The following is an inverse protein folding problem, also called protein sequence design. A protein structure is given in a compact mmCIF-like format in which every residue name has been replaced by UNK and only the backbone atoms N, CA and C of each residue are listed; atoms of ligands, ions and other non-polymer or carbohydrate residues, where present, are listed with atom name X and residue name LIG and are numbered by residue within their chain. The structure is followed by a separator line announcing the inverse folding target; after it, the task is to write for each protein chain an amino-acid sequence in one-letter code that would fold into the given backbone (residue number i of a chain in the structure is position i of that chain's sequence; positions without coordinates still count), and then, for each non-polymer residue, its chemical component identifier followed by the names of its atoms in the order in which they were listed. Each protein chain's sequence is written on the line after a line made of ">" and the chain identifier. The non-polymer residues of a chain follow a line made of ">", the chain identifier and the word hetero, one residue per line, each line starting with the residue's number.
data_IF_331889534246
#
_entry.id   IF_331889534246
#
_cell.length_a   1.000
_cell.length_b   1.000
_cell.length_c   1.000
_cell.angle_alpha   90.00
_cell.angle_beta   90.00
_cell.angle_gamma   90.00
#
_symmetry.space_group_name_H-M   'P 1'
#
loop_
_entity.id
_entity.type
_entity.pdbx_description
1 polymer ?
#
# COMPACT_ATOMS: atom_id res chain seq x y z
N UNK A 1 -13.08 -21.60 42.46
CA UNK A 1 -12.31 -21.35 41.26
C UNK A 1 -12.00 -22.07 40.49
N UNK A 2 -12.56 -22.05 39.35
CA UNK A 2 -12.49 -22.92 38.11
C UNK A 2 -11.27 -22.64 37.22
N UNK A 3 -10.07 -23.47 37.95
CA UNK A 3 -9.20 -22.85 37.12
C UNK A 3 -8.96 -23.23 35.26
N UNK A 4 -9.05 -22.29 34.91
CA UNK A 4 -9.58 -22.37 33.32
C UNK A 4 -8.31 -22.08 32.93
N UNK A 5 -7.80 -23.46 32.11
CA UNK A 5 -6.21 -23.50 31.86
C UNK A 5 -6.34 -22.23 30.38
N UNK A 6 -5.47 -21.67 30.44
CA UNK A 6 -5.50 -21.07 29.21
C UNK A 6 -5.31 -21.46 28.12
N UNK A 7 -6.26 -21.03 27.22
CA UNK A 7 -6.37 -21.57 26.22
C UNK A 7 -4.85 -21.53 25.04
N UNK A 8 -4.74 -22.84 24.32
CA UNK A 8 -3.69 -22.07 24.03
C UNK A 8 -3.14 -21.62 22.56
N UNK A 9 -2.59 -20.68 22.07
CA UNK A 9 -2.82 -19.90 21.15
C UNK A 9 -2.50 -20.43 19.82
N UNK A 10 -2.93 -20.24 18.74
CA UNK A 10 -2.97 -20.58 17.66
C UNK A 10 -1.56 -19.92 16.98
N UNK A 11 -1.12 -21.08 16.28
CA UNK A 11 0.38 -20.77 16.27
C UNK A 11 0.08 -20.04 14.27
N UNK A 12 0.76 -19.01 13.93
CA UNK A 12 0.73 -18.20 12.72
C UNK A 12 2.08 -18.09 11.99
N UNK A 13 1.98 -18.37 10.37
CA UNK A 13 3.17 -18.34 9.85
C UNK A 13 2.86 -17.24 8.88
N UNK A 14 3.61 -15.70 9.13
CA UNK A 14 3.36 -14.76 8.63
C UNK A 14 4.42 -14.49 7.27
N UNK A 15 3.95 -14.48 6.37
CA UNK A 15 5.19 -14.03 5.07
C UNK A 15 4.35 -12.89 4.46
N UNK A 16 5.47 -12.25 4.62
CA UNK A 16 4.60 -10.05 4.12
C UNK A 16 5.97 -9.72 4.41
N UNK A 17 6.16 -7.69 3.73
CA UNK A 17 6.99 -7.36 4.09
C UNK A 17 7.10 -7.20 5.71
N UNK A 18 8.63 -7.04 6.18
CA UNK A 18 8.92 -7.13 7.78
C UNK A 18 8.10 -6.25 8.06
N UNK A 19 7.93 -6.27 9.79
CA UNK A 19 7.12 -4.61 10.38
C UNK A 19 8.04 -3.94 10.37
N UNK A 20 9.15 -4.25 10.38
CA UNK A 20 10.28 -2.98 10.45
C UNK A 20 10.47 -1.80 9.95
N UNK A 21 9.98 -2.41 8.40
CA UNK A 21 10.55 -1.48 7.27
C UNK A 21 9.37 -0.73 7.17
N UNK A 22 9.37 0.45 6.10
CA UNK A 22 9.09 1.76 5.96
C UNK A 22 7.99 1.44 4.62
N UNK A 23 7.90 0.14 4.18
CA UNK A 23 7.18 0.01 2.90
C UNK A 23 5.49 0.01 3.36
N UNK A 24 4.80 0.13 1.94
CA UNK A 24 3.48 0.14 1.99
C UNK A 24 2.89 -1.32 2.96
N UNK A 25 3.50 -2.47 2.56
CA UNK A 25 3.54 -3.95 2.89
C UNK A 25 3.48 -3.73 4.56
N UNK A 26 4.85 -3.35 4.28
CA UNK A 26 4.92 -3.25 6.06
C UNK A 26 4.51 -2.80 6.59
N UNK A 27 3.66 -1.43 6.28
CA UNK A 27 2.90 -0.89 7.40
C UNK A 27 1.52 -2.39 7.26
N UNK A 28 1.00 -2.44 6.23
CA UNK A 28 -0.28 -3.27 6.12
C UNK A 28 0.00 -4.39 7.11
N UNK A 29 0.82 -5.47 7.28
CA UNK A 29 1.65 -6.24 8.15
C UNK A 29 1.60 -5.75 9.41
N UNK A 30 2.41 -4.50 9.81
CA UNK A 30 2.36 -3.76 10.95
C UNK A 30 0.74 -3.67 12.06
N UNK A 31 0.77 -3.40 11.27
CA UNK A 31 -0.77 -3.16 11.61
C UNK A 31 -2.28 -4.01 12.04
N UNK A 32 -2.21 -5.05 10.86
CA UNK A 32 -2.74 -6.14 11.11
C UNK A 32 -2.26 -7.61 12.06
N UNK A 33 -1.08 -7.45 11.94
CA UNK A 33 -0.74 -8.12 13.11
C UNK A 33 -0.44 -7.67 14.73
N UNK A 34 -0.57 -6.39 14.89
CA UNK A 34 -1.10 -5.65 15.85
C UNK A 34 -2.30 -6.08 15.79
N UNK A 35 -3.13 -5.81 15.52
CA UNK A 35 -4.86 -6.08 16.23
C UNK A 35 -4.88 -6.95 16.02
N UNK A 36 -4.43 -8.71 15.38
CA UNK A 36 -4.32 -9.71 15.98
C UNK A 36 -3.78 -10.68 16.65
N UNK A 37 -2.06 -10.03 17.53
CA UNK A 37 -1.83 -10.10 18.42
C UNK A 37 -2.64 -9.64 19.86
N UNK A 38 -3.32 -8.26 20.00
CA UNK A 38 -3.43 -7.54 20.89
C UNK A 38 -5.03 -8.81 21.23
N UNK A 39 -5.92 -9.45 20.29
CA UNK A 39 -6.58 -10.77 20.88
C UNK A 39 -5.95 -11.41 22.19
N UNK A 40 -4.81 -11.72 22.28
CA UNK A 40 -3.95 -12.45 22.76
C UNK A 40 -4.52 -13.76 22.36
N UNK A 41 -4.85 -14.20 21.10
CA UNK A 41 -5.36 -16.09 20.77
C UNK A 41 -4.19 -16.11 19.74
N UNK A 42 -3.67 -15.29 19.24
CA UNK A 42 -2.62 -15.70 18.11
C UNK A 42 -0.97 -15.48 18.39
N UNK A 43 -0.40 -16.33 18.03
CA UNK A 43 1.32 -16.48 17.93
C UNK A 43 1.94 -16.26 16.68
N UNK A 44 3.16 -15.44 16.35
CA UNK A 44 3.56 -15.07 15.15
C UNK A 44 5.13 -15.32 15.27
N UNK A 45 5.04 -15.79 13.84
CA UNK A 45 6.33 -16.64 13.28
C UNK A 45 6.46 -15.52 11.62
N UNK A 46 7.01 -14.37 11.57
CA UNK A 46 7.20 -13.66 10.34
C UNK A 46 8.30 -14.03 9.74
N UNK A 47 7.87 -14.78 8.29
CA UNK A 47 8.86 -14.59 6.87
C UNK A 47 8.85 -12.68 6.54
N UNK A 48 9.95 -11.83 7.10
CA UNK A 48 10.01 -10.81 7.09
C UNK A 48 10.97 -10.22 5.81
N UNK A 49 10.28 -10.01 4.70
CA UNK A 49 10.86 -9.77 3.34
C UNK A 49 11.45 -8.40 4.04
N UNK A 50 12.56 -7.90 3.26
CA UNK A 50 13.65 -6.89 3.52
C UNK A 50 14.15 -6.61 5.37
N UNK A 51 13.87 -7.67 5.86
CA UNK A 51 14.11 -7.81 7.61
C UNK A 51 15.60 -8.02 7.15
N UNK A 52 16.81 -7.14 7.81
CA UNK A 52 18.42 -7.81 7.66
C UNK A 52 18.20 -8.52 8.61
N UNK A 53 17.73 -8.46 9.43
CA UNK A 53 18.43 -9.60 11.40
C UNK A 53 18.44 -8.51 12.03
N UNK A 54 18.22 -7.09 11.99
CA UNK A 54 18.07 -6.20 13.27
C UNK A 54 17.55 -5.96 14.26
N UNK A 55 18.20 -5.83 15.35
CA UNK A 55 16.86 -5.89 16.40
C UNK A 55 16.02 -4.88 16.29
N UNK A 56 14.86 -5.49 16.95
CA UNK A 56 12.87 -5.24 16.93
C UNK A 56 12.46 -4.78 18.40
N UNK A 57 11.57 -4.53 18.23
CA UNK A 57 10.46 -4.69 19.59
C UNK A 57 9.13 -5.15 19.43
N UNK A 58 9.15 -5.70 18.60
CA UNK A 58 7.68 -6.44 17.75
C UNK A 58 7.72 -8.01 19.10
N UNK A 59 6.37 -7.80 19.65
CA UNK A 59 6.39 -9.34 20.77
C UNK A 59 6.43 -10.45 19.92
N UNK A 60 6.48 -10.84 18.70
CA UNK A 60 6.73 -12.02 17.78
C UNK A 60 8.08 -11.96 17.25
N UNK A 61 8.85 -13.38 16.76
CA UNK A 61 9.54 -13.61 16.00
C UNK A 61 9.32 -13.01 14.45
N UNK A 62 10.51 -12.35 14.09
CA UNK A 62 10.82 -11.82 12.71
C UNK A 62 12.12 -12.75 12.15
N UNK A 63 11.84 -13.95 11.21
CA UNK A 63 12.89 -14.39 10.73
C UNK A 63 13.27 -13.62 9.25
N UNK A 64 14.45 -13.30 9.01
CA UNK A 64 15.05 -12.78 7.52
C UNK A 64 14.64 -13.17 6.46
N UNK A 65 14.03 -12.95 5.54
CA UNK A 65 13.38 -13.44 4.39
C UNK A 65 14.74 -14.08 3.49
N UNK A 66 15.54 -13.40 3.51
CA UNK A 66 16.89 -13.61 2.38
C UNK A 66 18.35 -14.30 3.56
N UNK A 67 18.66 -15.20 3.05
CA UNK A 67 20.02 -15.28 3.61
C UNK A 67 21.03 -15.54 2.55
N UNK A 68 21.92 -14.03 2.70
CA UNK A 68 22.68 -14.18 1.61
C UNK A 68 24.38 -14.81 1.31
N UNK A 69 24.49 -15.24 2.84
CA UNK A 69 25.56 -16.15 2.65
C UNK A 69 25.28 -17.50 3.00
N UNK A 70 24.10 -18.27 2.34
CA UNK A 70 23.50 -19.44 2.67
C UNK A 70 23.90 -20.36 1.40
N UNK A 71 24.71 -22.14 1.79
CA UNK A 71 24.91 -22.59 1.30
C UNK A 71 24.49 -22.87 -0.49
N UNK A 72 22.89 -22.86 0.41
CA UNK A 72 21.85 -23.22 -0.53
C UNK A 72 21.26 -22.05 -1.06
N UNK A 73 21.61 -22.01 -2.33
CA UNK A 73 20.88 -20.52 -3.20
C UNK A 73 19.00 -20.20 -3.21
N UNK A 74 18.83 -21.45 -2.56
CA UNK A 74 17.22 -20.86 -3.02
C UNK A 74 17.08 -20.02 -1.80
N UNK A 75 17.59 -19.95 -0.31
CA UNK A 75 18.05 -18.81 0.25
C UNK A 75 18.40 -17.33 -0.21
N UNK A 76 19.45 -17.72 -0.77
CA UNK A 76 19.55 -16.09 -0.98
C UNK A 76 18.66 -15.33 -1.82
N UNK A 77 17.69 -15.81 -1.98
CA UNK A 77 16.25 -14.93 -2.71
C UNK A 77 15.34 -14.00 -2.20
N UNK A 78 15.72 -12.55 -2.17
CA UNK A 78 15.05 -11.40 -1.18
C UNK A 78 13.65 -11.88 -0.86
N UNK A 79 12.72 -12.62 -1.63
CA UNK A 79 11.45 -12.99 -1.21
C UNK A 79 11.31 -13.87 0.12
N UNK A 80 12.33 -14.77 -0.09
CA UNK A 80 12.30 -15.66 1.09
C UNK A 80 11.42 -17.45 0.61
N UNK A 81 10.90 -17.51 -0.74
CA UNK A 81 10.22 -18.64 -0.88
C UNK A 81 10.14 -19.68 -0.55
N UNK A 82 11.94 -20.09 -0.74
CA UNK A 82 12.58 -21.72 0.24
C UNK A 82 11.96 -21.64 2.00
N UNK A 83 12.39 -20.67 2.42
CA UNK A 83 12.25 -20.67 4.02
C UNK A 83 11.00 -20.27 4.11
N UNK A 84 9.73 -19.73 3.62
CA UNK A 84 8.48 -19.27 3.91
C UNK A 84 8.06 -20.98 3.87
N UNK A 85 8.35 -21.86 2.73
CA UNK A 85 7.42 -22.91 2.50
C UNK A 85 8.27 -24.46 3.77
N UNK A 86 9.78 -24.58 3.93
CA UNK A 86 9.87 -24.88 4.63
C UNK A 86 9.75 -24.83 6.47
N UNK A 87 9.27 -23.47 6.69
CA UNK A 87 8.75 -23.16 7.79
C UNK A 87 7.28 -23.78 7.81
N UNK A 88 6.53 -23.75 6.98
CA UNK A 88 4.90 -24.23 6.53
C UNK A 88 5.42 -25.86 6.69
N UNK A 89 6.09 -26.39 6.13
CA UNK A 89 6.46 -27.71 5.93
C UNK A 89 6.95 -28.27 7.97
N UNK A 90 6.65 -27.15 8.95
CA UNK A 90 7.16 -27.85 10.18
C UNK A 90 6.29 -28.58 10.64
N UNK A 91 5.10 -28.46 10.32
CA UNK A 91 3.80 -29.15 11.21
C UNK A 91 3.29 -28.55 12.08
N UNK A 92 3.84 -27.08 12.39
CA UNK A 92 3.37 -26.71 14.15
C UNK A 92 2.65 -25.17 13.55
N UNK A 93 2.31 -25.00 12.34
CA UNK A 93 1.41 -23.85 12.49
C UNK A 93 -0.22 -24.44 12.35
N UNK A 94 -0.97 -23.36 12.86
CA UNK A 94 -2.59 -23.56 12.45
C UNK A 94 -2.88 -22.87 11.60
N UNK A 95 -2.50 -21.47 10.72
CA UNK A 95 -2.55 -20.75 9.86
C UNK A 95 -1.45 -20.18 9.52
N UNK A 96 -1.48 -20.25 7.82
CA UNK A 96 -0.37 -19.76 7.44
C UNK A 96 -0.98 -18.14 6.71
N UNK A 97 -0.45 -17.18 7.00
CA UNK A 97 -1.10 -15.57 6.16
C UNK A 97 0.09 -14.81 5.53
N UNK A 98 -0.28 -14.80 4.33
CA UNK A 98 0.33 -14.15 3.09
C UNK A 98 -0.21 -12.81 3.13
N UNK A 99 0.51 -11.63 2.71
CA UNK A 99 0.43 -10.30 2.35
C UNK A 99 1.56 -10.20 1.86
N UNK A 100 0.71 -10.29 0.16
CA UNK A 100 2.13 -9.64 -0.66
C UNK A 100 1.46 -9.72 -2.56
N UNK A 101 1.89 -9.72 -3.21
CA UNK A 101 1.36 -9.27 -4.26
C UNK A 101 1.10 -10.95 -5.31
N UNK A 102 0.00 -10.62 -6.04
CA UNK A 102 -0.12 -12.33 -6.93
C UNK A 102 0.60 -12.84 -7.85
N UNK A 103 1.24 -12.14 -8.40
CA UNK A 103 2.34 -12.48 -8.93
C UNK A 103 3.71 -12.94 -8.29
N UNK A 104 4.13 -12.50 -7.31
CA UNK A 104 4.72 -13.10 -5.95
C UNK A 104 4.45 -14.36 -5.62
N UNK A 105 3.36 -14.70 -5.02
CA UNK A 105 2.91 -15.70 -4.22
C UNK A 105 2.52 -16.86 -5.46
N UNK A 106 2.44 -16.58 -6.82
CA UNK A 106 2.67 -17.53 -7.93
C UNK A 106 3.88 -18.38 -8.06
N UNK A 107 4.72 -17.54 -7.32
CA UNK A 107 5.71 -18.64 -7.54
C UNK A 107 6.28 -19.72 -5.99
N UNK A 108 5.47 -19.57 -5.22
CA UNK A 108 5.48 -20.51 -4.51
C UNK A 108 4.27 -21.49 -4.38
N UNK A 109 3.30 -21.22 -4.69
CA UNK A 109 1.44 -21.76 -4.61
C UNK A 109 1.92 -23.06 -4.87
N UNK A 110 2.62 -23.87 -6.03
CA UNK A 110 2.91 -25.66 -6.35
C UNK A 110 3.69 -25.90 -5.06
N UNK A 111 4.69 -25.63 -4.30
CA UNK A 111 5.58 -26.26 -3.65
C UNK A 111 4.50 -25.76 -2.43
N UNK A 112 3.68 -24.57 -2.18
CA UNK A 112 2.92 -24.92 -0.52
C UNK A 112 1.72 -25.95 -0.89
N UNK A 113 1.44 -25.95 -1.99
CA UNK A 113 0.22 -27.03 -1.76
C UNK A 113 0.67 -28.31 -1.42
N UNK A 114 1.76 -28.72 -2.16
CA UNK A 114 2.84 -29.95 -2.05
C UNK A 114 3.12 -29.99 -0.31
N UNK A 115 2.83 -29.31 0.22
CA UNK A 115 3.83 -28.87 1.17
C UNK A 115 2.26 -29.32 2.04
N UNK A 116 1.28 -28.63 2.00
CA UNK A 116 0.09 -29.04 2.78
C UNK A 116 -0.42 -30.21 2.90
N UNK A 117 -0.49 -31.04 1.71
CA UNK A 117 -0.71 -32.02 1.39
C UNK A 117 0.13 -32.99 1.99
N UNK A 118 1.37 -33.17 2.28
CA UNK A 118 2.56 -34.02 2.74
C UNK A 118 2.74 -33.51 5.02
N UNK A 119 2.35 -32.43 5.42
CA UNK A 119 2.33 -32.46 6.61
C UNK A 119 0.91 -33.25 7.53
N UNK A 120 1.20 -33.79 8.56
CA UNK A 120 0.28 -34.02 9.15
C UNK A 120 -0.48 -33.33 9.88
N UNK A 121 -0.35 -32.26 10.72
CA UNK A 121 -1.29 -31.43 10.92
C UNK A 121 -1.37 -30.08 9.96
N UNK A 122 -2.07 -30.59 9.43
CA UNK A 122 -2.71 -29.44 8.18
C UNK A 122 -3.21 -28.00 8.69
N UNK A 123 -3.06 -26.78 8.24
CA UNK A 123 -3.12 -25.66 8.54
C UNK A 123 -3.62 -24.69 7.35
N UNK A 124 -4.39 -23.99 7.95
CA UNK A 124 -5.38 -22.62 6.79
C UNK A 124 -4.61 -21.87 6.03
N UNK A 125 -4.90 -21.53 5.17
CA UNK A 125 -4.06 -20.49 4.37
C UNK A 125 -5.11 -19.22 4.58
N UNK A 126 -4.44 -17.72 5.20
CA UNK A 126 -5.74 -16.86 4.57
C UNK A 126 -4.39 -15.98 3.85
N UNK A 127 -4.84 -15.28 3.00
CA UNK A 127 -4.22 -14.96 1.59
C UNK A 127 -4.93 -12.91 1.37
N UNK A 128 -4.26 -12.01 1.92
CA UNK A 128 -4.46 -10.11 1.61
C UNK A 128 -3.63 -9.85 0.33
N UNK A 129 -4.30 -9.02 -0.58
CA UNK A 129 -3.78 -9.22 -1.97
C UNK A 129 -4.32 -7.64 -2.26
N UNK A 130 -3.42 -7.07 -3.18
CA UNK A 130 -3.44 -5.83 -3.46
C UNK A 130 -3.92 -6.02 -5.36
N UNK A 131 -4.80 -5.41 -6.10
CA UNK A 131 -4.92 -5.32 -7.43
C UNK A 131 -4.64 -3.99 -7.95
N UNK A 132 -3.54 -3.71 -8.86
CA UNK A 132 -3.18 -2.19 -9.03
C UNK A 132 -3.67 -1.83 -10.60
N UNK A 133 -4.01 -3.36 -11.36
CA UNK A 133 -3.76 -3.05 -12.87
C UNK A 133 -4.78 -4.48 -13.42
N UNK A 134 -5.33 -4.27 -14.04
CA UNK A 134 -6.19 -6.00 -14.80
C UNK A 134 -4.77 -6.95 -14.72
N UNK A 135 -5.70 -7.80 -13.99
CA UNK A 135 -4.31 -8.77 -13.60
C UNK A 135 -4.44 -9.68 -14.55
N UNK A 136 -3.55 -11.19 -14.50
CA UNK A 136 -3.60 -12.02 -15.40
C UNK A 136 -4.18 -13.16 -15.17
N UNK A 137 -4.81 -13.68 -15.83
CA UNK A 137 -5.64 -14.56 -15.24
C UNK A 137 -5.11 -15.89 -14.46
N UNK A 138 -4.25 -16.34 -14.63
CA UNK A 138 -3.19 -17.32 -13.86
C UNK A 138 -3.02 -16.48 -12.50
N UNK A 139 -3.09 -15.42 -12.54
CA UNK A 139 -2.54 -14.74 -11.03
C UNK A 139 -3.99 -15.25 -10.24
N UNK A 140 -4.77 -15.61 -10.66
CA UNK A 140 -6.60 -15.28 -10.21
C UNK A 140 -6.86 -16.68 -9.95
N UNK A 141 -6.67 -17.33 -11.11
CA UNK A 141 -7.26 -18.89 -11.40
C UNK A 141 -6.07 -19.94 -10.16
N UNK A 142 -4.92 -19.62 -10.49
CA UNK A 142 -3.41 -20.13 -10.02
C UNK A 142 -2.91 -19.43 -8.37
N UNK A 143 -3.70 -18.86 -8.13
CA UNK A 143 -3.32 -18.09 -6.65
C UNK A 143 -4.64 -18.25 -6.06
N UNK A 144 -5.14 -16.80 -5.77
CA UNK A 144 -6.58 -16.41 -5.72
C UNK A 144 -7.70 -17.57 -5.10
N UNK A 145 -7.72 -18.41 -6.35
CA UNK A 145 -9.16 -19.34 -6.32
C UNK A 145 -8.58 -20.97 -5.83
N UNK A 146 -7.44 -20.79 -5.12
CA UNK A 146 -6.97 -22.06 -4.94
C UNK A 146 -6.37 -21.46 -2.89
N UNK A 147 -6.53 -20.31 -2.90
CA UNK A 147 -6.06 -20.10 -1.26
C UNK A 147 -7.67 -20.59 -0.59
N UNK A 148 -7.24 -20.95 0.49
CA UNK A 148 -8.62 -21.22 1.46
C UNK A 148 -9.52 -19.76 1.95
N UNK A 149 -8.82 -18.57 2.27
CA UNK A 149 -9.27 -17.58 3.14
C UNK A 149 -8.74 -16.24 2.21
N UNK A 150 -8.98 -16.39 0.79
CA UNK A 150 -8.51 -15.10 0.21
C UNK A 150 -9.22 -13.78 0.58
N UNK A 151 -8.38 -12.18 1.28
CA UNK A 151 -9.33 -11.19 1.15
C UNK A 151 -9.15 -10.01 0.44
N UNK A 152 -9.38 -9.31 -0.82
CA UNK A 152 -9.32 -8.29 -1.37
C UNK A 152 -8.79 -7.29 -0.22
N UNK A 153 -8.21 -6.01 -1.11
CA UNK A 153 -8.26 -4.80 -0.32
C UNK A 153 -9.37 -3.88 -0.51
N UNK A 154 -9.81 -4.08 -2.15
CA UNK A 154 -10.45 -3.21 -2.38
C UNK A 154 -11.78 -3.99 -3.03
N UNK A 155 -12.57 -3.37 -3.24
CA UNK A 155 -13.93 -3.41 -4.39
C UNK A 155 -13.07 -3.74 -6.12
N UNK A 156 -12.52 -2.97 -5.90
CA UNK A 156 -11.66 -3.12 -7.63
C UNK A 156 -10.92 -4.67 -7.45
N UNK A 157 -10.02 -4.84 -7.01
CA UNK A 157 -9.49 -6.20 -6.59
C UNK A 157 -10.37 -7.12 -6.74
N UNK A 158 -11.57 -6.97 -6.09
CA UNK A 158 -12.33 -8.11 -5.90
C UNK A 158 -13.23 -8.36 -7.08
N UNK A 159 -13.68 -7.20 -7.67
CA UNK A 159 -14.15 -7.63 -9.36
C UNK A 159 -13.69 -7.86 -10.34
N UNK A 160 -12.03 -7.79 -10.80
CA UNK A 160 -11.07 -8.16 -11.03
C UNK A 160 -11.00 -9.89 -10.92
N UNK A 161 -10.78 -9.99 -9.70
CA UNK A 161 -10.61 -11.43 -9.69
C UNK A 161 -11.96 -12.16 -10.44
N UNK A 162 -13.01 -11.46 -9.75
CA UNK A 162 -14.46 -12.51 -9.95
C UNK A 162 -14.54 -12.13 -11.82
N UNK A 163 -13.73 -11.33 -12.44
CA UNK A 163 -14.19 -11.45 -14.05
C UNK A 163 -13.08 -12.44 -14.18
N UNK A 164 -12.30 -13.09 -13.70
CA UNK A 164 -11.54 -14.42 -13.94
C UNK A 164 -12.14 -15.70 -13.20
N UNK A 165 -12.75 -15.71 -12.51
CA UNK A 165 -13.20 -16.76 -11.77
C UNK A 165 -14.28 -16.33 -10.52
N UNK A 166 -15.98 -16.81 -11.32
CA UNK A 166 -16.74 -16.12 -10.59
C UNK A 166 -17.18 -16.39 -9.40
N UNK A 167 -17.16 -17.83 -9.12
CA UNK A 167 -17.02 -18.48 -7.74
C UNK A 167 -16.26 -17.59 -6.40
N UNK A 168 -15.31 -16.72 -6.84
CA UNK A 168 -14.75 -15.69 -5.66
C UNK A 168 -15.80 -14.85 -5.36
N UNK A 169 -17.26 -14.46 -5.83
CA UNK A 169 -17.99 -13.44 -5.39
C UNK A 169 -18.50 -13.36 -3.67
N UNK A 170 -18.11 -13.99 -3.20
CA UNK A 170 -17.93 -14.06 -1.62
C UNK A 170 -17.04 -13.97 -0.49
N UNK A 171 -15.97 -13.56 -1.23
CA UNK A 171 -14.53 -13.45 -1.25
C UNK A 171 -14.64 -11.93 -0.33
N UNK A 172 -14.66 -12.06 1.08
CA UNK A 172 -14.22 -10.80 2.06
C UNK A 172 -13.57 -9.71 1.19
N UNK A 173 -13.51 -7.96 1.36
CA UNK A 173 -12.98 -7.46 1.34
C UNK A 173 -12.85 -6.38 2.60
N UNK A 174 -11.49 -5.93 3.12
CA UNK A 174 -10.96 -5.62 4.08
C UNK A 174 -10.39 -4.06 3.79
N UNK A 175 -10.88 -3.18 3.97
CA UNK A 175 -9.86 -2.00 3.65
C UNK A 175 -8.80 -1.50 4.22
N UNK A 176 -7.79 -0.87 4.39
CA UNK A 176 -6.71 -0.36 5.16
C UNK A 176 -7.59 0.73 6.07
N UNK A 177 -6.51 0.69 7.06
CA UNK A 177 -7.05 1.61 8.25
C UNK A 177 -6.37 2.65 8.18
N UNK A 178 -6.24 3.53 9.13
CA UNK A 178 -5.01 4.70 9.07
C UNK A 178 -5.07 4.91 10.69
N UNK A 179 -3.65 5.16 11.12
CA UNK A 179 -3.41 5.35 12.62
C UNK A 179 -4.03 6.71 13.05
N UNK A 180 -4.86 6.68 13.54
CA UNK A 180 -5.44 8.79 13.99
C UNK A 180 -4.91 8.91 14.93
N UNK A 181 -4.08 8.15 16.03
CA UNK A 181 -3.06 9.09 16.44
C UNK A 181 -1.40 9.07 16.09
N UNK A 182 -0.73 8.41 15.26
CA UNK A 182 0.27 9.11 14.10
C UNK A 182 -0.36 10.01 13.00
N UNK A 183 -1.13 10.08 12.39
CA UNK A 183 -1.78 10.83 11.53
C UNK A 183 -3.27 11.85 12.16
N UNK A 184 -3.12 13.14 12.21
CA UNK A 184 -4.28 13.69 12.67
C UNK A 184 -4.68 15.40 12.19
N UNK A 185 -5.16 15.61 12.11
CA UNK A 185 -4.98 17.36 11.71
C UNK A 185 -3.74 18.60 12.58
N UNK A 186 -3.22 18.72 12.16
CA UNK A 186 -2.37 20.11 12.69
C UNK A 186 -2.82 21.52 12.26
N UNK A 187 -2.12 22.53 12.93
CA UNK A 187 -2.12 23.91 12.82
C UNK A 187 -1.44 24.31 11.19
N UNK A 188 -1.53 24.20 10.14
CA UNK A 188 -1.35 24.30 8.71
C UNK A 188 -0.63 25.68 8.99
N UNK A 189 -0.77 26.63 9.16
CA UNK A 189 0.02 27.97 9.10
C UNK A 189 1.33 27.84 9.96
N UNK A 190 1.05 27.16 10.86
CA UNK A 190 2.40 27.00 12.07
C UNK A 190 3.46 26.17 11.44
N UNK A 191 3.24 25.21 10.59
CA UNK A 191 4.08 24.06 9.91
C UNK A 191 4.58 24.51 8.71
N UNK A 192 3.72 25.36 7.79
CA UNK A 192 4.41 25.98 6.78
C UNK A 192 5.54 26.76 6.79
N UNK A 193 4.91 27.58 8.07
CA UNK A 193 6.57 28.67 8.51
C UNK A 193 7.58 27.52 8.82
N UNK A 194 7.27 26.62 9.69
CA UNK A 194 8.58 25.79 10.33
C UNK A 194 9.16 25.15 8.54
N UNK A 195 8.83 24.50 7.77
CA UNK A 195 8.91 23.74 7.05
C UNK A 195 9.28 24.72 5.78
N UNK A 196 8.40 25.26 5.37
CA UNK A 196 9.09 26.33 4.32
C UNK A 196 9.63 27.71 4.40
N UNK A 197 9.66 28.11 5.69
CA UNK A 197 10.51 29.13 5.50
C UNK A 197 9.58 30.62 5.27
N UNK A 198 10.29 31.50 4.17
CA UNK A 198 9.98 32.12 2.86
C UNK A 198 9.15 32.05 2.12
N UNK A 199 8.92 30.30 2.39
CA UNK A 199 7.49 30.12 0.99
C UNK A 199 6.18 29.48 1.67
N UNK A 200 6.36 30.31 3.15
CA UNK A 200 5.29 29.63 3.73
C UNK A 200 3.90 29.88 3.48
N UNK A 201 3.49 31.12 2.90
CA UNK A 201 2.29 31.84 2.03
C UNK A 201 1.81 31.10 0.34
N UNK A 202 3.03 30.18 -0.04
CA UNK A 202 3.10 29.67 -1.07
C UNK A 202 1.54 28.34 -1.04
N UNK A 203 0.92 28.56 -2.12
CA UNK A 203 0.15 26.88 -2.54
C UNK A 203 1.19 25.97 -2.32
N UNK A 204 0.75 24.88 -1.40
CA UNK A 204 1.63 24.37 -1.43
C UNK A 204 1.29 22.58 -1.83
N UNK A 205 1.68 22.06 -3.00
CA UNK A 205 1.41 20.75 -3.43
C UNK A 205 2.56 19.80 -3.08
N UNK A 206 1.65 18.41 -2.77
CA UNK A 206 2.67 17.44 -2.16
C UNK A 206 2.12 16.35 -2.72
N UNK A 207 3.65 15.62 -3.53
CA UNK A 207 3.47 14.10 -4.27
C UNK A 207 3.77 13.11 -2.78
N UNK A 208 3.43 11.93 -2.42
CA UNK A 208 3.94 10.82 -1.81
C UNK A 208 3.80 9.91 -2.35
N UNK A 209 5.07 9.23 -2.92
CA UNK A 209 5.40 7.87 -3.63
C UNK A 209 6.32 7.50 -3.36
N UNK A 210 6.83 6.34 -3.67
CA UNK A 210 8.67 5.60 -4.36
C UNK A 210 8.49 6.34 -5.71
N UNK A 211 9.41 6.71 -5.66
CA UNK A 211 10.30 7.28 -7.11
C UNK A 211 10.16 5.55 -8.07
N UNK A 212 9.48 5.20 -8.77
CA UNK A 212 9.72 4.29 -9.16
C UNK A 212 8.64 4.64 -10.94
N UNK A 213 8.93 3.78 -11.88
CA UNK A 213 8.12 3.74 -12.62
C UNK A 213 6.65 3.90 -12.92
N UNK A 214 5.76 3.47 -12.17
CA UNK A 214 4.28 3.34 -11.98
C UNK A 214 4.12 4.58 -11.26
N UNK A 215 4.82 5.01 -10.40
CA UNK A 215 4.07 6.26 -9.54
C UNK A 215 3.93 7.46 -10.60
N UNK A 216 4.89 7.34 -12.45
CA UNK A 216 4.30 8.51 -13.18
C UNK A 216 4.78 10.05 -12.90
N UNK A 217 5.92 10.23 -12.15
CA UNK A 217 6.51 11.11 -11.61
C UNK A 217 6.76 11.81 -12.64
N UNK A 218 7.33 11.77 -13.84
CA UNK A 218 7.26 12.64 -14.98
C UNK A 218 5.72 13.11 -14.87
N UNK A 219 4.81 12.75 -15.46
CA UNK A 219 3.44 13.70 -15.14
C UNK A 219 3.56 14.51 -13.87
N UNK A 220 4.11 14.15 -13.17
CA UNK A 220 3.41 15.02 -11.39
C UNK A 220 4.11 15.87 -11.89
N UNK A 221 5.69 15.99 -12.34
CA UNK A 221 6.31 17.27 -12.48
C UNK A 221 5.88 18.01 -14.08
N UNK A 222 5.17 17.41 -14.99
CA UNK A 222 5.06 18.16 -16.19
C UNK A 222 3.43 19.06 -15.68
N UNK A 223 3.08 18.04 -15.37
CA UNK A 223 1.39 18.94 -15.11
C UNK A 223 1.76 20.18 -13.61
N UNK A 224 2.52 19.94 -12.60
CA UNK A 224 2.73 20.60 -11.69
C UNK A 224 4.04 21.97 -12.26
N UNK A 225 4.62 21.35 -13.03
CA UNK A 225 5.31 23.22 -14.01
C UNK A 225 4.13 23.91 -14.93
N UNK A 226 3.36 23.26 -15.68
CA UNK A 226 1.90 24.05 -16.45
C UNK A 226 1.33 25.09 -15.08
N UNK A 227 1.01 24.07 -14.05
CA UNK A 227 0.44 24.58 -13.24
C UNK A 227 1.21 25.84 -12.47
N UNK A 228 2.17 25.26 -12.37
CA UNK A 228 3.18 26.53 -11.58
C UNK A 228 3.44 28.19 -12.98
N UNK A 229 3.23 27.59 -13.91
CA UNK A 229 3.76 29.03 -14.75
C UNK A 229 2.23 29.90 -14.22
N UNK A 230 1.32 28.87 -14.17
CA UNK A 230 -0.27 30.05 -14.23
C UNK A 230 -0.05 30.55 -12.34
N UNK A 231 0.72 29.74 -11.83
CA UNK A 231 0.22 30.43 -10.19
C UNK A 231 2.08 30.03 -9.52
N UNK A 232 2.78 31.16 -9.61
CA UNK A 232 4.09 31.46 -9.30
C UNK A 232 3.96 31.05 -8.14
N UNK A 233 3.22 31.87 -6.95
CA UNK A 233 2.48 31.17 -5.91
C UNK A 233 2.22 30.06 -5.22
N UNK A 234 2.93 29.23 -5.98
CA UNK A 234 2.88 27.54 -5.45
C UNK A 234 4.55 27.35 -5.34
N UNK A 235 4.35 25.55 -4.80
CA UNK A 235 5.82 25.25 -4.19
C UNK A 235 5.18 23.85 -4.27
N UNK A 236 6.10 22.94 -5.11
CA UNK A 236 6.08 21.51 -4.63
C UNK A 236 6.79 20.67 -4.19
N UNK A 237 6.61 20.13 -3.09
CA UNK A 237 7.13 19.26 -2.16
C UNK A 237 6.89 17.79 -2.41
N UNK A 238 7.92 16.86 -2.74
CA UNK A 238 7.94 15.59 -3.35
C UNK A 238 8.78 14.61 -2.03
N UNK A 239 7.59 13.97 -1.69
CA UNK A 239 8.40 13.09 -0.71
C UNK A 239 8.96 11.68 -1.01
N UNK A 240 9.65 11.37 -2.04
CA UNK A 240 10.50 10.59 -2.51
C UNK A 240 12.08 10.65 -2.62
N UNK A 241 12.66 9.17 -2.75
CA UNK A 241 14.24 9.35 -2.81
C UNK A 241 14.71 10.15 -4.63
N UNK A 242 15.40 11.15 -4.23
CA UNK A 242 15.38 11.55 -5.92
C UNK A 242 16.34 10.73 -6.47
N UNK A 243 17.01 9.54 -6.29
CA UNK A 243 17.44 8.55 -6.92
C UNK A 243 16.84 7.36 -6.82
N UNK A 244 16.18 6.52 -7.73
CA UNK A 244 15.53 5.22 -7.51
C UNK A 244 14.61 4.87 -8.56
N UNK A 245 14.67 3.78 -8.42
CA UNK A 245 14.34 2.87 -10.00
C UNK A 245 13.63 3.60 -10.72
N UNK A 246 13.16 5.21 -10.50
CA UNK A 246 12.08 5.47 -11.61
C UNK A 246 13.35 7.04 -11.86
N UNK A 247 14.45 6.75 -11.68
CA UNK A 247 15.54 7.78 -12.06
C UNK A 247 15.90 8.90 -11.35
N UNK A 248 16.73 9.60 -11.97
CA UNK A 248 16.64 11.04 -11.20
C UNK A 248 15.77 12.11 -11.38
N UNK A 249 15.43 12.62 -10.27
CA UNK A 249 14.49 13.62 -9.90
C UNK A 249 14.76 15.00 -10.15
N UNK A 250 16.03 15.34 -10.12
CA UNK A 250 16.47 16.45 -10.45
C UNK A 250 16.51 17.10 -11.83
N UNK A 251 17.10 15.90 -12.49
CA UNK A 251 17.36 15.71 -13.85
C UNK A 251 15.64 16.12 -14.52
N UNK A 252 15.00 15.16 -14.14
CA UNK A 252 13.27 14.98 -14.46
C UNK A 252 12.75 16.28 -14.24
N UNK A 253 12.67 16.92 -13.14
CA UNK A 253 12.15 18.64 -13.22
C UNK A 253 12.93 19.69 -13.79
N UNK A 254 14.55 19.76 -14.08
CA UNK A 254 14.90 20.41 -14.44
C UNK A 254 14.36 20.19 -16.26
N UNK A 255 14.63 18.96 -17.09
CA UNK A 255 13.83 18.96 -18.09
C UNK A 255 12.26 19.51 -18.20
N UNK A 256 11.99 19.43 -17.27
CA UNK A 256 10.39 20.32 -17.50
C UNK A 256 10.08 21.95 -16.65
N UNK A 257 11.47 22.71 -16.69
CA UNK A 257 11.93 23.76 -16.38
C UNK A 257 11.45 24.42 -14.85
N UNK A 258 11.58 23.56 -14.12
CA UNK A 258 11.16 23.61 -12.64
C UNK A 258 12.77 23.55 -12.45
N UNK A 259 13.30 24.69 -11.36
CA UNK A 259 14.42 24.82 -10.30
C UNK A 259 13.91 24.06 -9.04
N UNK A 260 15.15 23.21 -8.41
CA UNK A 260 15.19 22.63 -6.98
C UNK A 260 15.63 23.68 -6.41
N UNK A 261 14.71 23.34 -5.04
CA UNK A 261 14.77 24.30 -3.83
C UNK A 261 13.83 26.14 -4.15
N UNK A 262 13.51 26.07 -5.35
CA UNK A 262 13.03 27.56 -5.24
C UNK A 262 11.54 27.18 -6.01
N UNK A 263 11.35 26.11 -7.08
CA UNK A 263 9.87 26.13 -7.24
C UNK A 263 9.53 24.90 -6.85
N UNK A 264 10.71 23.58 -6.31
CA UNK A 264 10.17 22.51 -5.99
C UNK A 264 11.23 22.08 -5.20
N UNK A 265 11.26 21.21 -4.19
CA UNK A 265 11.99 20.16 -3.12
C UNK A 265 11.45 18.56 -2.75
N UNK A 266 12.58 18.04 -2.16
CA UNK A 266 12.28 16.83 -2.06
C UNK A 266 13.45 16.29 -0.68
N UNK A 267 13.12 15.27 -0.10
CA UNK A 267 14.01 15.44 1.12
C UNK A 267 15.46 15.30 0.69
N UNK A 268 16.28 15.29 1.83
CA UNK A 268 17.72 15.56 1.55
C UNK A 268 18.55 14.03 0.80
N UNK A 269 19.93 14.25 0.47
CA UNK A 269 20.29 12.81 -0.30
C UNK A 269 20.30 11.60 0.90
N UNK A 270 20.77 11.76 1.94
CA UNK A 270 20.57 10.65 3.44
C UNK A 270 19.17 10.12 3.11
N UNK A 271 17.98 10.63 2.87
CA UNK A 271 16.62 9.96 2.83
C UNK A 271 16.90 8.41 2.15
N UNK A 272 15.87 7.65 2.68
CA UNK A 272 16.08 6.04 1.77
C UNK A 272 14.80 6.35 2.03
N UNK A 273 14.39 5.62 0.78
CA UNK A 273 12.71 5.16 0.78
C UNK A 273 12.47 3.93 1.47
N UNK A 274 13.03 2.96 1.76
CA UNK A 274 13.34 1.92 3.15
C UNK A 274 13.38 2.20 4.17
N UNK A 275 13.94 3.73 4.49
CA UNK A 275 13.91 3.71 6.64
C UNK A 275 12.81 4.82 6.44
N UNK A 276 12.52 5.51 5.43
CA UNK A 276 11.58 6.73 5.48
C UNK A 276 12.13 7.50 6.90
N UNK A 277 11.03 8.69 6.77
CA UNK A 277 10.84 9.39 8.20
C UNK A 277 10.28 8.98 9.05
N UNK A 278 10.84 9.45 10.51
CA UNK A 278 9.46 9.06 11.75
C UNK A 278 8.09 9.70 10.97
N UNK A 279 7.10 9.04 11.39
CA UNK A 279 6.15 8.90 11.42
C UNK A 279 5.50 10.20 11.45
N UNK A 280 5.65 11.02 13.13
CA UNK A 280 5.21 12.37 13.09
C UNK A 280 5.43 13.58 12.10
N UNK A 281 7.18 13.67 11.50
CA UNK A 281 7.45 13.79 10.26
C UNK A 281 6.85 13.83 9.32
N UNK A 282 6.12 12.83 8.83
CA UNK A 282 5.22 12.37 7.61
C UNK A 282 3.70 12.86 7.70
N UNK A 283 3.57 13.06 9.29
CA UNK A 283 2.17 13.75 9.61
C UNK A 283 2.36 15.11 9.40
N UNK A 284 3.30 16.24 9.96
CA UNK A 284 3.82 17.10 9.55
C UNK A 284 4.51 17.83 8.34
N UNK A 285 4.22 16.92 7.29
CA UNK A 285 4.46 17.10 5.71
C UNK A 285 2.75 17.08 4.88
N UNK A 286 2.06 16.13 5.30
CA UNK A 286 0.61 16.21 5.09
C UNK A 286 0.13 17.25 5.59
N UNK A 287 -0.35 17.74 6.90
CA UNK A 287 -0.46 19.16 7.21
C UNK A 287 0.13 20.02 6.80
N UNK A 288 1.32 20.32 6.62
CA UNK A 288 1.47 21.91 5.76
C UNK A 288 1.35 21.68 4.39
N UNK A 289 1.13 20.57 3.41
CA UNK A 289 0.08 20.90 2.03
C UNK A 289 -0.99 21.33 2.18
N UNK A 290 -1.40 22.09 1.04
CA UNK A 290 -2.51 22.29 0.48
C UNK A 290 -3.28 21.66 -0.57
N UNK A 291 -2.62 21.10 -1.21
CA UNK A 291 -3.34 19.80 -2.06
C UNK A 291 -1.89 18.58 -1.97
N UNK A 292 -2.67 17.45 -1.68
CA UNK A 292 -1.99 15.97 -2.27
C UNK A 292 -2.29 15.54 -3.53
N UNK A 293 -1.45 15.53 -4.54
CA UNK A 293 -1.54 14.83 -5.70
C UNK A 293 -0.84 13.41 -5.93
N UNK A 294 -1.61 12.57 -6.85
CA UNK A 294 -0.99 11.20 -7.13
C UNK A 294 -1.33 11.07 -8.95
N UNK A 295 -0.21 10.56 -9.78
CA UNK A 295 -0.12 10.18 -11.03
C UNK A 295 0.14 8.98 -11.46
N UNK A 296 -0.38 8.52 -10.08
CA UNK A 296 -0.13 6.63 -10.63
C UNK A 296 -0.69 5.40 -11.40
N UNK A 297 -0.09 4.81 -12.17
CA UNK A 297 -1.33 4.01 -13.08
C UNK A 297 -2.12 3.10 -12.38
N UNK A 298 -1.77 3.27 -11.11
CA UNK A 298 -2.39 2.60 -10.41
C UNK A 298 -2.60 2.22 -9.06
N UNK A 299 -2.99 1.96 -7.93
CA UNK A 299 -3.33 1.46 -6.86
C UNK A 299 -3.48 0.04 -6.12
N UNK A 300 -2.72 -0.75 -5.22
CA UNK A 300 -3.62 -1.66 -4.29
C UNK A 300 -4.80 -1.14 -3.51
N UNK A 301 -4.34 -0.10 -3.30
CA UNK A 301 -5.12 1.06 -1.75
C UNK A 301 -4.85 2.14 -2.09
N UNK A 302 -3.54 2.38 -1.71
CA UNK A 302 -2.68 3.86 -1.44
C UNK A 302 -2.83 4.35 -0.14
N UNK A 303 -2.04 4.04 0.33
CA UNK A 303 -1.78 4.42 1.79
C UNK A 303 -1.45 5.72 2.17
N UNK A 304 -1.31 6.88 0.93
CA UNK A 304 -1.09 8.01 1.10
C UNK A 304 -2.21 8.83 0.99
N UNK A 305 -3.42 8.13 0.26
CA UNK A 305 -4.92 8.79 0.61
C UNK A 305 -5.24 8.80 2.15
N UNK A 306 -4.84 7.29 2.53
CA UNK A 306 -5.23 7.18 3.75
C UNK A 306 -4.82 8.36 5.07
N UNK A 307 -3.99 8.74 4.82
CA UNK A 307 -2.67 9.68 5.77
C UNK A 307 -3.06 11.04 5.31
N UNK A 308 -3.42 11.60 3.97
CA UNK A 308 -3.83 12.54 3.36
C UNK A 308 -5.21 12.76 4.42
N UNK A 309 -6.28 11.91 4.01
CA UNK A 309 -7.39 12.15 5.08
C UNK A 309 -7.49 12.04 5.93
N UNK A 310 -6.84 11.31 6.78
CA UNK A 310 -6.42 11.59 8.60
C UNK A 310 -6.20 12.89 8.61
N UNK A 311 -5.57 13.62 7.80
CA UNK A 311 -4.82 15.05 7.96
C UNK A 311 -5.66 15.68 7.72
N UNK A 312 -6.78 15.73 6.99
CA UNK A 312 -7.56 16.41 6.25
C UNK A 312 -7.09 17.63 5.04
N UNK A 313 -6.23 16.81 4.20
CA UNK A 313 -5.59 17.35 3.35
C UNK A 313 -6.18 16.73 1.90
N UNK A 314 -6.42 17.97 1.16
CA UNK A 314 -6.91 17.80 -0.25
C UNK A 314 -6.75 16.92 -1.05
N UNK A 315 -7.08 15.86 -2.04
CA UNK A 315 -6.74 14.86 -2.44
C UNK A 315 -6.66 15.35 -3.87
N UNK A 316 -6.13 15.20 -5.11
CA UNK A 316 -6.31 15.02 -6.80
C UNK A 316 -5.56 14.07 -7.02
N UNK A 317 -6.30 12.75 -7.39
CA UNK A 317 -5.82 11.69 -7.89
C UNK A 317 -6.61 10.86 -9.27
N UNK A 318 -5.74 9.79 -9.63
CA UNK A 318 -6.19 9.31 -10.86
C UNK A 318 -7.58 8.04 -10.77
N UNK A 319 -8.41 8.79 -12.04
CA UNK A 319 -9.68 8.03 -11.70
C UNK A 319 -9.15 6.71 -12.64
N UNK A 320 -8.75 5.62 -11.61
CA UNK A 320 -8.57 4.67 -12.16
C UNK A 320 -8.58 3.41 -10.72
N UNK A 321 -8.33 1.99 -10.96
CA UNK A 321 -8.22 1.36 -9.64
C UNK A 321 -8.50 1.33 -8.07
N UNK A 322 -8.18 1.18 -6.97
CA UNK A 322 -8.43 1.79 -5.74
C UNK A 322 -9.13 3.14 -5.31
N UNK A 323 -8.62 3.95 -6.24
CA UNK A 323 -8.80 5.48 -6.17
C UNK A 323 -10.20 5.59 -6.63
N UNK A 324 -10.90 4.91 -7.26
CA UNK A 324 -12.10 5.42 -7.47
C UNK A 324 -13.77 4.74 -6.20
N UNK A 325 -13.06 3.74 -5.67
CA UNK A 325 -13.58 3.60 -4.09
C UNK A 325 -13.41 4.62 -2.73
N UNK A 326 -12.22 4.92 -3.16
CA UNK A 326 -11.57 5.42 -2.09
C UNK A 326 -11.72 7.20 -2.29
N UNK A 327 -11.82 7.73 -3.04
CA UNK A 327 -12.24 8.79 -3.40
C UNK A 327 -14.24 9.16 -3.42
N UNK A 328 -15.01 7.74 -3.88
CA UNK A 328 -16.36 7.66 -4.09
C UNK A 328 -16.12 8.00 -5.77
N UNK A 329 -17.46 7.81 -6.11
CA UNK A 329 -18.06 7.63 -7.61
C UNK A 329 -17.93 9.05 -8.43
N UNK A 330 -18.74 10.16 -7.47
CA UNK A 330 -19.26 11.50 -7.54
C UNK A 330 -18.01 12.43 -6.63
N UNK A 331 -16.85 11.75 -6.59
CA UNK A 331 -15.07 13.09 -5.94
C UNK A 331 -16.48 13.49 -4.52
N UNK A 332 -16.73 12.29 -3.98
CA UNK A 332 -17.13 13.17 -2.40
C UNK A 332 -15.92 13.20 -1.78
N UNK A 333 -15.04 12.52 -1.81
CA UNK A 333 -13.96 12.56 -0.81
C UNK A 333 -12.40 13.38 -1.53
N UNK A 334 -12.93 13.88 -2.45
CA UNK A 334 -11.27 14.30 -3.40
C UNK A 334 -11.75 14.46 -4.84
N UNK A 335 -10.61 14.86 -5.92
CA UNK A 335 -11.07 14.71 -7.00
C UNK A 335 -10.01 13.87 -8.30
N UNK A 336 -10.87 13.83 -8.59
CA UNK A 336 -10.06 13.08 -10.26
C UNK A 336 -9.58 13.65 -11.23
N UNK A 337 -8.56 12.69 -11.73
CA UNK A 337 -7.77 12.93 -12.89
C UNK A 337 -8.46 12.31 -13.79
N UNK A 338 -8.40 12.69 -15.15
CA UNK A 338 -8.60 11.57 -16.14
C UNK A 338 -7.77 10.44 -16.41
N UNK A 339 -8.09 9.56 -16.48
CA UNK A 339 -6.92 8.14 -16.36
C UNK A 339 -7.92 6.95 -17.10
N UNK A 340 -7.12 6.96 -18.75
CA UNK A 340 -7.62 5.68 -19.48
C UNK A 340 -8.55 5.86 -19.90
N UNK A 341 -8.86 7.22 -19.89
CA UNK A 341 -10.16 7.57 -21.04
C UNK A 341 -10.48 7.54 -22.38
N UNK A 342 -8.97 7.23 -23.21
CA UNK A 342 -8.86 7.40 -24.49
C UNK A 342 -7.44 6.59 -25.19
N UNK A 343 -7.38 6.28 -25.96
CA UNK A 343 -6.02 5.51 -26.10
C UNK A 343 -4.70 6.01 -26.26
N UNK A 344 -4.56 7.33 -26.05
CA UNK A 344 -3.46 8.16 -25.57
C UNK A 344 -3.27 8.08 -24.26
N UNK A 345 -3.82 7.63 -23.62
CA UNK A 345 -3.73 7.47 -21.95
C UNK A 345 -3.93 6.20 -21.42
N UNK A 346 -3.03 5.66 -21.98
CA UNK A 346 -2.26 3.83 -21.43
C UNK A 346 -0.81 4.05 -21.79
N UNK A 347 -0.03 3.03 -21.06
CA UNK A 347 1.50 2.65 -20.63
C UNK A 347 1.14 0.88 -20.81
N UNK A 348 2.66 0.90 -21.52
CA UNK A 348 3.01 -1.05 -21.50
C UNK A 348 4.30 -0.76 -20.74
N UNK A 349 4.74 -0.93 -19.41
CA UNK A 349 5.92 -1.08 -18.82
C UNK A 349 6.64 -2.47 -19.40
N UNK A 350 6.34 -3.22 -20.28
CA UNK A 350 6.97 -4.41 -21.07
C UNK A 350 7.33 -5.47 -19.39
N UNK A 351 8.58 -6.40 -19.30
CA UNK A 351 8.48 -7.48 -18.22
C UNK A 351 8.84 -6.24 -16.86
N UNK A 352 9.58 -5.41 -16.60
CA UNK A 352 9.42 -4.59 -15.73
C UNK A 352 8.02 -4.22 -14.56
N UNK A 353 7.59 -4.35 -15.54
CA UNK A 353 6.01 -4.68 -14.86
C UNK A 353 5.43 -5.72 -15.15
N UNK A 354 5.40 -6.63 -15.52
CA UNK A 354 4.86 -7.80 -15.58
C UNK A 354 3.95 -8.16 -16.87
N UNK A 355 4.18 -7.11 -17.73
CA UNK A 355 3.44 -6.95 -19.23
C UNK A 355 2.00 -6.97 -19.11
N UNK A 356 1.61 -5.75 -17.68
CA UNK A 356 0.21 -5.37 -17.88
C UNK A 356 0.12 -3.70 -18.92
N UNK A 357 -1.46 -4.01 -18.87
CA UNK A 357 -1.56 -2.51 -19.63
C UNK A 357 -1.84 -1.64 -18.09
N UNK A 358 -1.51 -0.47 -17.99
CA UNK A 358 -1.56 0.85 -16.98
C UNK A 358 -2.28 1.69 -17.83
N UNK A 359 -3.63 2.46 -17.44
CA UNK A 359 -4.02 3.92 -17.30
C UNK A 359 -2.92 4.59 -16.71
N UNK A 360 -2.88 5.57 -17.73
CA UNK A 360 -2.10 7.08 -17.55
C UNK A 360 -3.23 8.20 -17.49
N UNK A 361 -2.79 9.55 -16.26
CA UNK A 361 -3.15 10.74 -16.72
C UNK A 361 -3.25 11.38 -17.81
N UNK A 362 -4.19 12.24 -17.76
CA UNK A 362 -4.29 13.52 -18.88
C UNK A 362 -3.72 14.86 -17.97
N UNK A 363 -3.13 15.12 -18.45
CA UNK A 363 -2.08 15.94 -18.18
C UNK A 363 -2.51 17.34 -17.78
N UNK A 364 -3.18 17.40 -18.83
CA UNK A 364 -4.03 18.87 -18.96
C UNK A 364 -5.16 18.94 -18.00
N UNK A 365 -5.85 18.06 -17.73
CA UNK A 365 -6.78 17.34 -17.06
C UNK A 365 -6.81 18.23 -15.57
N UNK A 366 -5.14 17.40 -14.90
CA UNK A 366 -4.64 17.65 -14.05
C UNK A 366 -4.23 19.27 -13.48
N UNK A 367 -3.74 19.98 -14.63
CA UNK A 367 -3.98 21.11 -14.64
C UNK A 367 -5.04 21.86 -14.26
N UNK A 368 -6.02 21.71 -14.94
CA UNK A 368 -7.59 22.25 -14.62
C UNK A 368 -8.03 22.28 -13.49
N UNK A 369 -7.66 20.70 -13.54
CA UNK A 369 -7.71 20.18 -11.42
C UNK A 369 -7.30 20.74 -10.51
N UNK A 370 -6.21 21.15 -10.40
CA UNK A 370 -5.24 21.81 -9.52
C UNK A 370 -5.55 23.50 -9.60
N UNK A 371 -6.08 24.16 -10.82
CA UNK A 371 -6.51 25.21 -10.68
C UNK A 371 -7.64 25.97 -10.17
N UNK A 372 -8.55 25.06 -10.45
CA UNK A 372 -10.12 24.96 -9.80
C UNK A 372 -10.06 24.38 -8.39
N UNK A 373 -9.32 23.70 -8.09
CA UNK A 373 -9.05 23.06 -6.18
C UNK A 373 -8.52 24.64 -5.78
N UNK A 374 -7.22 25.15 -6.04
CA UNK A 374 -6.86 26.39 -5.46
C UNK A 374 -7.78 27.57 -5.68
N UNK A 375 -8.58 27.76 -6.51
CA UNK A 375 -9.60 28.82 -6.68
C UNK A 375 -11.09 28.53 -5.88
N UNK A 376 -11.19 27.03 -5.49
CA UNK A 376 -12.25 26.60 -4.68
C UNK A 376 -11.79 26.02 -3.83
N UNK A 377 -10.70 26.90 -3.03
CA UNK A 377 -10.32 25.58 -1.94
C UNK A 377 -11.50 25.37 -0.55
N UNK A 378 -12.80 26.00 -0.64
CA UNK A 378 -13.19 25.94 0.48
C UNK A 378 -13.87 24.43 0.16
N UNK A 379 -14.44 24.64 -0.97
CA UNK A 379 -14.47 23.13 -1.01
C UNK A 379 -14.02 21.93 -1.32
N UNK A 380 -12.64 22.15 -1.85
CA UNK A 380 -11.89 21.37 -1.02
C UNK A 380 -11.38 20.63 -0.18
N UNK A 381 -11.40 21.29 0.64
CA UNK A 381 -11.68 21.36 2.64
C UNK A 381 -12.57 20.74 2.63
N UNK A 382 -13.95 20.88 2.53
CA UNK A 382 -15.03 20.46 1.98
C UNK A 382 -15.23 19.15 2.08
N UNK A 383 -14.20 18.31 0.90
CA UNK A 383 -14.10 17.01 0.16
C UNK A 383 -13.25 16.05 1.18
N UNK A 384 -12.08 17.22 1.60
CA UNK A 384 -10.99 16.82 2.65
C UNK A 384 -11.71 16.33 4.08
N UNK A 385 -12.79 16.75 4.68
CA UNK A 385 -13.17 16.77 5.71
C UNK A 385 -14.62 15.23 5.78
N UNK A 386 -14.72 15.50 4.50
CA UNK A 386 -16.09 14.10 4.49
C UNK A 386 -14.85 12.65 4.19
N UNK A 387 -13.57 12.46 3.51
CA UNK A 387 -12.64 11.70 3.90
C UNK A 387 -12.11 11.18 5.00
N UNK A 388 -11.91 12.24 5.81
CA UNK A 388 -11.69 12.41 7.31
C UNK A 388 -12.72 11.56 8.56
N UNK A 389 -13.62 11.68 7.64
CA UNK A 389 -15.02 11.35 8.69
C UNK A 389 -14.88 9.76 7.80
N UNK A 390 -14.74 9.34 6.71
CA UNK A 390 -14.78 7.81 5.99
C UNK A 390 -13.76 7.26 6.09
N UNK A 391 -12.64 7.36 6.57
CA UNK A 391 -11.40 6.57 6.56
C UNK A 391 -11.46 5.95 7.88
N UNK A 392 -11.56 4.20 7.58
CA UNK A 392 -11.83 3.91 9.21
C UNK A 392 -10.38 3.56 9.87
N UNK A 393 -10.37 3.77 11.40
CA UNK A 393 -9.22 3.34 12.11
C UNK A 393 -8.78 1.91 11.83
N UNK A 394 -6.82 1.43 11.72
CA UNK A 394 -7.06 0.29 11.99
C UNK A 394 -7.43 -0.79 12.81
N UNK A 395 -8.04 -0.12 14.18
CA UNK A 395 -8.98 -0.84 15.32
C UNK A 395 -10.32 -1.23 14.66
N UNK A 396 -10.94 -0.42 13.92
CA UNK A 396 -11.82 -0.59 13.23
C UNK A 396 -11.67 -1.70 11.74
N UNK A 397 -10.67 -2.17 11.35
CA UNK A 397 -10.68 -3.01 10.41
C UNK A 397 -10.35 -3.93 10.81
N UNK A 398 -9.33 -4.06 12.69
CA UNK A 398 -8.93 -5.21 13.04
C UNK A 398 -10.43 -6.22 13.47
N UNK A 399 -11.58 -5.50 13.53
CA UNK A 399 -12.62 -6.31 13.71
C UNK A 399 -12.90 -7.31 12.84
N UNK A 400 -12.73 -6.85 11.36
CA UNK A 400 -13.15 -7.29 10.31
C UNK A 400 -11.98 -8.61 9.88
N UNK A 401 -10.61 -8.32 10.17
CA UNK A 401 -9.69 -9.28 10.85
C UNK A 401 -9.84 -10.39 11.71
N UNK A 402 -10.44 -10.21 12.56
CA UNK A 402 -10.88 -10.92 13.58
C UNK A 402 -11.88 -12.20 13.24
N UNK A 403 -12.48 -11.62 13.02
CA UNK A 403 -13.97 -12.62 11.72
C UNK A 403 -12.88 -13.40 10.96
N UNK A 404 -12.46 -13.13 9.91
CA UNK A 404 -11.58 -14.00 9.15
C UNK A 404 -10.62 -14.76 9.97
N UNK A 405 -9.70 -14.27 10.82
CA UNK A 405 -8.95 -15.24 11.88
C UNK A 405 -9.59 -16.26 12.11
N UNK A 406 -10.92 -16.17 12.95
CA UNK A 406 -11.46 -17.37 13.57
C UNK A 406 -12.33 -18.39 12.78
N UNK A 407 -12.61 -17.76 11.13
CA UNK A 407 -13.00 -18.89 10.44
C UNK A 407 -11.93 -19.66 10.01
N UNK A 408 -10.80 -18.73 9.76
CA UNK A 408 -9.68 -19.75 9.59
C UNK A 408 -8.52 -20.89 10.77
N UNK A 409 -9.34 -20.84 11.87
CA UNK A 409 -9.00 -21.67 13.04
C UNK A 409 -9.64 -23.18 12.40
N UNK A 410 -11.34 -23.01 11.56
CA UNK A 410 -10.89 -24.33 10.84
C UNK A 410 -10.43 -24.59 9.77
N UNK A 411 -9.50 -25.59 9.97
CA UNK A 411 -8.96 -25.77 8.75
C UNK A 411 -9.29 -26.92 7.61
N UNK A 412 -9.78 -26.33 6.58
CA UNK A 412 -10.38 -26.98 5.24
C UNK A 412 -9.59 -28.09 4.96
N UNK A 413 -10.62 -29.62 4.79
CA UNK A 413 -10.40 -30.27 3.81
C UNK A 413 -9.32 -30.72 3.03
N UNK A 414 -9.35 -30.25 1.89
CA UNK A 414 -9.20 -29.12 0.78
C UNK A 414 -7.96 -28.20 0.30
N UNK A 415 -7.36 -28.10 0.32
CA UNK A 415 -6.21 -26.89 -0.52
C UNK A 415 -7.37 -26.29 -2.03
N UNK A 416 -8.14 -25.54 -1.30
CA UNK A 416 -9.20 -24.86 -2.09
C UNK A 416 -9.92 -23.88 -1.28
N UNK A 417 -10.08 -22.84 -2.36
CA UNK A 417 -11.19 -21.80 -1.19
C UNK A 417 -12.19 -22.28 -1.06
N UNK A 418 -12.81 -21.86 -0.16
CA UNK A 418 -13.69 -22.46 0.88
C UNK A 418 -15.03 -21.48 0.77
N UNK A 419 -15.63 -20.62 0.52
CA UNK A 419 -16.44 -19.65 0.41
C UNK A 419 -17.62 -20.10 -1.01
N UNK A 420 -17.11 -21.57 -1.59
CA UNK A 420 -17.74 -21.60 -3.03
C UNK A 420 -19.65 -22.00 -3.03
#
# INVERSE_FOLDING_TARGET
>A
MSNVLPEMKKKVLVWADSPTCSTGFATVSRNVLKVLYDTGKYDFDVVGINHGGQPHDFPYKIWPAMNPVAADKRYQVPHGFQLFVDMAGKGIYDIVFIIQDTFIVSHVMDALEKTWNKVEKKFSVVYYFPIDATPKKEWITGVVSKIHYPVAYTQYAKSEAEAHDPNLYKMPIIYHGVNKEEFFPMDKQTLKKEMYKEKADKFIVLSVARNQPRKDLLRTFMGYSLFHKKHPDSFFYILAQANDVGGNLIELAANCGLEYGKDWGCPPPEYSANQGFPVSTVNMIYNSADLVVSTAHGEGFGLHNSEAMATQTPLLVPKNTAYTEIIGENEERGYFIKSGTDANLWSYHGASDNNVLRPVVDVYDMVDKMCYIKEHYGEALTKAHAGFKWIPSWEDVGKEWVKVFEKAEKVPDKFAYVFK
#
